data_IF_140461660871
#
_entry.id   IF_140461660871
#
_cell.length_a   1.000
_cell.length_b   1.000
_cell.length_c   1.000
_cell.angle_alpha   90.00
_cell.angle_beta   90.00
_cell.angle_gamma   90.00
#
_symmetry.space_group_name_H-M   'P 1'
#
loop_
_entity.id
_entity.type
_entity.pdbx_description
1 polymer ?
#
# COMPACT_ATOMS: atom_id res chain seq x y z
N UNK A 1 -9.18 -17.64 -19.85
CA UNK A 1 -9.63 -16.84 -18.90
C UNK A 1 -9.90 -15.72 -18.98
N UNK A 2 -11.08 -15.45 -18.12
CA UNK A 2 -12.24 -14.39 -18.01
C UNK A 2 -11.25 -13.01 -17.85
N UNK A 3 -11.55 -12.15 -18.91
CA UNK A 3 -10.48 -11.04 -18.59
C UNK A 3 -11.46 -10.45 -17.26
N UNK A 4 -10.73 -10.10 -16.26
CA UNK A 4 -11.48 -9.08 -15.35
C UNK A 4 -11.98 -8.00 -15.57
N UNK A 5 -12.88 -6.94 -15.87
CA UNK A 5 -13.24 -6.03 -16.08
C UNK A 5 -12.16 -5.11 -15.16
N UNK A 6 -11.76 -4.15 -15.86
CA UNK A 6 -11.03 -2.87 -15.21
C UNK A 6 -11.74 -2.36 -13.84
N UNK A 7 -11.56 -2.09 -12.85
CA UNK A 7 -12.02 -1.27 -11.89
C UNK A 7 -11.86 -0.18 -12.77
N UNK A 8 -13.24 1.10 -12.44
CA UNK A 8 -13.67 2.15 -12.62
C UNK A 8 -12.38 3.51 -11.90
N UNK A 9 -12.03 4.09 -12.79
CA UNK A 9 -11.44 5.40 -11.49
C UNK A 9 -12.01 5.55 -10.57
N UNK A 10 -11.37 5.61 -9.36
CA UNK A 10 -12.10 6.22 -7.85
C UNK A 10 -10.78 6.71 -7.30
N UNK A 11 -11.12 7.44 -5.98
CA UNK A 11 -10.72 8.41 -4.54
C UNK A 11 -9.99 7.09 -3.96
N UNK A 12 -8.89 6.95 -3.72
CA UNK A 12 -8.96 6.25 -1.96
C UNK A 12 -9.14 6.79 -1.29
N UNK A 13 -9.92 6.04 -0.32
CA UNK A 13 -10.89 6.31 0.79
C UNK A 13 -9.84 6.81 1.77
N UNK A 14 -9.52 8.15 2.46
CA UNK A 14 -9.15 8.66 3.25
C UNK A 14 -9.47 7.84 4.78
N UNK A 15 -8.12 8.52 5.62
CA UNK A 15 -8.09 7.56 6.93
C UNK A 15 -9.15 8.45 7.45
N UNK A 16 -9.85 9.98 7.43
CA UNK A 16 -10.64 10.41 8.22
C UNK A 16 -12.54 10.02 7.50
N UNK A 17 -12.02 9.73 6.50
CA UNK A 17 -13.71 8.93 5.99
C UNK A 17 -13.81 7.37 6.48
N UNK A 18 -12.34 6.90 6.92
CA UNK A 18 -12.36 5.40 7.75
C UNK A 18 -13.06 5.43 8.80
N UNK A 19 -12.91 6.58 9.64
CA UNK A 19 -12.97 6.64 10.74
C UNK A 19 -14.16 7.23 10.80
N UNK A 20 -14.90 8.44 9.72
CA UNK A 20 -16.32 8.50 9.90
C UNK A 20 -17.12 7.45 9.47
N UNK A 21 -16.65 6.84 8.62
CA UNK A 21 -17.49 5.35 8.34
C UNK A 21 -17.53 4.52 9.45
N UNK A 22 -16.65 4.36 10.49
CA UNK A 22 -16.43 3.44 11.67
C UNK A 22 -17.50 3.81 12.55
N UNK A 23 -17.57 5.09 12.99
CA UNK A 23 -18.53 5.60 13.66
C UNK A 23 -20.06 6.01 13.11
N UNK A 24 -20.37 6.29 12.07
CA UNK A 24 -21.09 6.37 11.30
C UNK A 24 -22.20 5.23 11.27
N UNK A 25 -21.55 3.99 11.32
CA UNK A 25 -21.77 3.07 10.43
C UNK A 25 -21.77 1.63 11.65
N UNK A 26 -23.05 1.41 12.63
CA UNK A 26 -22.57 0.04 12.95
C UNK A 26 -22.67 -1.17 12.87
N UNK A 27 -23.03 -1.28 11.54
CA UNK A 27 -23.22 -2.77 10.83
C UNK A 27 -22.09 -3.34 11.08
N UNK A 28 -21.92 -4.65 11.01
CA UNK A 28 -20.91 -5.48 11.40
C UNK A 28 -19.68 -5.76 10.01
N UNK A 29 -20.70 -5.87 8.87
CA UNK A 29 -20.07 -5.53 7.57
C UNK A 29 -19.18 -4.60 7.01
N UNK A 30 -19.92 -3.26 8.03
CA UNK A 30 -18.89 -2.22 7.11
C UNK A 30 -17.73 -1.89 7.96
N UNK A 31 -17.83 -1.97 9.23
CA UNK A 31 -17.30 -2.10 10.05
C UNK A 31 -15.78 -2.95 9.81
N UNK A 32 -15.93 -4.64 9.09
CA UNK A 32 -15.13 -5.48 8.79
C UNK A 32 -14.54 -4.88 7.62
N UNK A 33 -15.20 -3.96 6.39
CA UNK A 33 -14.85 -3.83 5.09
C UNK A 33 -13.54 -2.66 5.41
N UNK A 34 -13.94 -1.78 6.54
CA UNK A 34 -13.05 -0.49 6.89
C UNK A 34 -11.66 -1.40 7.40
N UNK A 35 -11.87 -2.08 8.45
CA UNK A 35 -10.92 -3.12 8.78
C UNK A 35 -10.39 -3.48 7.97
N UNK A 36 -10.53 -3.88 7.05
CA UNK A 36 -9.65 -5.18 5.53
C UNK A 36 -9.01 -3.87 4.90
N UNK A 37 -9.71 -2.44 4.83
CA UNK A 37 -8.80 -1.56 4.02
C UNK A 37 -7.40 -1.33 4.63
N UNK A 38 -7.43 -1.56 6.40
CA UNK A 38 -6.57 -0.35 6.89
C UNK A 38 -5.55 -1.60 7.01
N UNK A 39 -5.99 -2.98 7.25
CA UNK A 39 -5.09 -4.25 7.09
C UNK A 39 -3.87 -3.95 5.90
N UNK A 40 -5.04 -3.91 4.68
CA UNK A 40 -4.01 -3.84 3.75
C UNK A 40 -3.20 -2.54 3.13
N UNK A 41 -3.69 -1.78 3.76
CA UNK A 41 -2.37 -0.91 3.90
C UNK A 41 -1.27 -0.73 4.88
N UNK A 42 -1.28 -1.32 5.74
CA UNK A 42 -0.15 -2.18 6.57
C UNK A 42 0.54 -3.20 6.05
N UNK A 43 -0.20 -3.78 5.26
CA UNK A 43 0.66 -5.10 4.59
C UNK A 43 1.02 -4.60 2.98
N UNK A 44 0.93 -3.51 2.78
CA UNK A 44 1.78 -3.01 1.42
C UNK A 44 3.43 -1.89 1.98
N UNK A 45 2.64 -1.67 3.68
CA UNK A 45 3.92 -1.14 4.22
C UNK A 45 5.00 -2.33 4.20
N UNK A 46 4.54 -3.52 5.11
CA UNK A 46 5.38 -4.53 5.33
C UNK A 46 6.23 -4.97 4.08
N UNK A 47 5.31 -4.89 2.78
CA UNK A 47 5.95 -5.98 1.72
C UNK A 47 7.14 -4.68 1.33
N UNK A 48 6.93 -3.27 1.29
CA UNK A 48 8.06 -2.49 1.08
C UNK A 48 8.73 -2.75 2.43
N UNK A 49 8.99 -3.15 3.62
CA UNK A 49 10.11 -2.92 4.43
C UNK A 49 10.95 -4.04 3.80
N UNK A 50 9.98 -5.52 3.29
CA UNK A 50 10.68 -6.91 3.01
C UNK A 50 11.47 -6.44 1.80
N UNK A 51 11.18 -5.75 0.59
CA UNK A 51 11.48 -5.55 -0.55
C UNK A 51 12.86 -4.94 -0.27
N UNK A 52 12.85 -3.34 1.11
CA UNK A 52 14.19 -3.05 0.98
C UNK A 52 15.36 -4.04 1.54
N UNK A 53 14.65 -4.62 2.63
CA UNK A 53 16.16 -5.98 3.38
C UNK A 53 16.33 -6.68 2.18
N UNK A 54 15.56 -7.07 1.34
CA UNK A 54 15.94 -8.04 0.41
C UNK A 54 16.75 -7.32 -0.57
N UNK A 55 16.68 -5.88 -1.25
CA UNK A 55 17.66 -5.58 -1.96
C UNK A 55 18.44 -4.99 -1.18
N UNK A 56 19.13 -4.37 0.10
CA UNK A 56 19.86 -4.24 0.77
C UNK A 56 21.17 -5.78 0.94
N UNK A 57 20.42 -6.83 1.15
CA UNK A 57 21.60 -8.04 1.26
C UNK A 57 21.31 -8.49 -0.13
N UNK A 58 20.73 -8.37 -0.95
CA UNK A 58 21.38 -8.95 -2.48
C UNK A 58 22.77 -7.45 -3.18
N UNK A 59 21.94 -6.25 -2.68
CA UNK A 59 23.23 -5.58 -3.25
C UNK A 59 24.52 -6.02 -1.87
N UNK A 60 24.71 -6.15 -0.91
CA UNK A 60 25.81 -6.46 -0.09
C UNK A 60 26.58 -7.97 -0.55
N UNK A 61 25.50 -8.85 -1.49
CA UNK A 61 26.01 -10.60 -1.59
C UNK A 61 26.50 -10.42 -3.01
N UNK A 62 25.70 -10.18 -3.85
CA UNK A 62 25.85 -10.50 -5.48
C UNK A 62 26.17 -9.09 -5.87
N UNK A 63 26.36 -8.18 -5.56
CA UNK A 63 26.45 -6.83 -6.54
C UNK A 63 25.69 -6.82 -7.73
N UNK A 64 25.28 -5.50 -7.78
CA UNK A 64 24.41 -4.89 -8.92
C UNK A 64 23.03 -4.69 -8.83
N UNK A 65 22.03 -4.77 -9.65
CA UNK A 65 20.25 -4.18 -9.34
C UNK A 65 19.74 -5.86 -10.03
N UNK A 66 18.75 -5.98 -8.77
CA UNK A 66 18.02 -7.22 -9.75
C UNK A 66 16.35 -6.02 -10.29
N UNK A 67 16.26 -6.36 -11.20
CA UNK A 67 15.07 -5.32 -12.29
C UNK A 67 13.80 -5.69 -11.48
N UNK A 68 14.03 -6.98 -10.89
CA UNK A 68 12.52 -7.48 -10.30
C UNK A 68 12.35 -6.27 -9.21
N UNK A 69 13.70 -6.50 -8.39
CA UNK A 69 12.77 -5.49 -7.30
C UNK A 69 12.98 -3.98 -7.23
N UNK A 70 13.19 -3.63 -8.48
CA UNK A 70 13.22 -2.28 -8.96
C UNK A 70 11.59 -2.10 -9.56
N UNK A 71 11.27 -3.29 -10.48
CA UNK A 71 9.72 -3.01 -10.81
C UNK A 71 8.80 -3.05 -9.70
N UNK A 72 8.91 -3.82 -8.47
CA UNK A 72 8.65 -3.61 -7.14
C UNK A 72 8.34 -2.50 -6.60
N UNK A 73 9.70 -1.90 -6.56
CA UNK A 73 9.54 -0.50 -5.90
C UNK A 73 8.73 0.27 -6.75
N UNK A 74 8.36 -0.04 -8.07
CA UNK A 74 6.99 1.16 -8.73
C UNK A 74 6.04 1.50 -8.43
N UNK A 75 5.76 -0.53 -8.26
CA UNK A 75 4.30 -0.43 -7.69
C UNK A 75 3.74 0.20 -6.13
N UNK A 76 5.00 -0.54 -5.24
CA UNK A 76 4.53 -0.06 -3.84
C UNK A 76 4.70 0.94 -4.17
N UNK A 77 5.37 2.23 -4.93
CA UNK A 77 5.50 4.15 -4.96
C UNK A 77 3.87 4.04 -5.04
N UNK A 78 3.64 3.64 -6.55
CA UNK A 78 2.69 4.47 -7.19
C UNK A 78 1.62 3.71 -5.58
N UNK A 79 1.37 2.70 -5.18
CA UNK A 79 0.26 2.73 -4.16
C UNK A 79 -0.01 3.36 -3.16
N UNK A 80 1.29 3.67 -2.56
CA UNK A 80 1.55 4.41 -1.16
C UNK A 80 1.40 5.88 -2.10
N UNK A 81 1.77 6.19 -3.30
CA UNK A 81 1.04 7.63 -3.75
C UNK A 81 -0.77 7.72 -3.19
N UNK A 82 -1.19 6.84 -3.60
CA UNK A 82 -2.54 6.39 -4.22
C UNK A 82 -2.88 6.49 -2.29
N UNK A 83 -2.66 5.96 -1.39
CA UNK A 83 -2.75 6.13 0.01
C UNK A 83 -2.45 7.38 0.45
N UNK A 84 -1.76 8.29 0.25
CA UNK A 84 -1.27 9.62 0.55
C UNK A 84 -0.01 9.61 1.54
N UNK A 85 0.46 7.90 2.08
CA UNK A 85 1.34 7.79 2.66
C UNK A 85 2.78 9.00 2.35
N UNK A 86 2.75 9.09 0.86
CA UNK A 86 3.93 10.22 1.20
C UNK A 86 4.17 11.42 1.04
N UNK A 87 2.77 11.67 1.67
CA UNK A 87 3.03 13.51 1.92
C UNK A 87 3.52 13.87 3.14
N UNK A 88 4.56 13.68 3.39
CA UNK A 88 5.44 14.45 4.82
C UNK A 88 7.18 14.06 4.62
N UNK A 89 7.71 14.73 4.39
CA UNK A 89 9.51 15.09 4.33
C UNK A 89 9.20 15.31 5.82
N UNK A 90 9.34 15.11 6.49
CA UNK A 90 10.34 15.50 8.27
C UNK A 90 11.48 16.10 7.46
N UNK A 91 11.77 16.99 6.93
CA UNK A 91 12.93 17.70 7.03
C UNK A 91 13.02 18.28 8.40
N UNK A 92 14.29 17.97 9.41
CA UNK A 92 14.55 18.84 10.25
C UNK A 92 16.44 18.77 10.01
#
# INVERSE_FOLDING_TARGET
MKQKRALPAFQTVSQDELRRIWKDYEQTQIRRLVLEVERYRRLIDDIELYRQSIDRAWKDEAGGSLVALYRLRLILKAERERLGILSEPHDK
#
